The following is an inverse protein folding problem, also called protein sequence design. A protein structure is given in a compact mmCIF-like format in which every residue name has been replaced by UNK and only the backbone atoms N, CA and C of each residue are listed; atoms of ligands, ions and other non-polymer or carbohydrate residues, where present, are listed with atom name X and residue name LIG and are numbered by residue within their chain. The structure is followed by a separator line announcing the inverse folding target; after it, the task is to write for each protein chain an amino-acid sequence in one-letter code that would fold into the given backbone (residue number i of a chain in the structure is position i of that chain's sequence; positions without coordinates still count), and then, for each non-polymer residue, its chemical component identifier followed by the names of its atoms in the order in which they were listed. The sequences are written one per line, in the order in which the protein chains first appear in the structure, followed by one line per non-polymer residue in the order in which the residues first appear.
data_IF_738771765579
#
_entry.id   IF_738771765579
#
_cell.length_a   1.000
_cell.length_b   1.000
_cell.length_c   1.000
_cell.angle_alpha   90.00
_cell.angle_beta   90.00
_cell.angle_gamma   90.00
#
_symmetry.space_group_name_H-M   'P 1'
#
loop_
_entity.id
_entity.type
_entity.pdbx_description
1 polymer ?
#
# COMPACT_ATOMS: atom_id res chain seq x y z
N UNK A 1 -29.30 -25.49 -4.37
CA UNK A 1 -28.13 -25.55 -3.97
C UNK A 1 -27.45 -23.69 -3.87
N UNK A 2 -27.99 -23.10 -2.76
CA UNK A 2 -27.90 -22.05 -2.65
C UNK A 2 -26.53 -21.21 -2.36
N UNK A 3 -26.80 -19.60 -2.96
CA UNK A 3 -25.54 -18.83 -3.47
C UNK A 3 -25.03 -18.50 -1.89
N UNK A 4 -23.97 -18.83 -2.14
CA UNK A 4 -22.74 -18.36 -0.82
C UNK A 4 -22.44 -16.70 -2.02
N UNK A 5 -23.34 -15.64 -1.46
CA UNK A 5 -23.06 -14.29 -1.26
C UNK A 5 -22.96 -14.20 -0.08
N UNK A 6 -21.62 -13.88 0.59
CA UNK A 6 -21.26 -13.61 2.03
C UNK A 6 -19.91 -13.31 1.90
N UNK A 7 -18.99 -11.88 1.80
CA UNK A 7 -18.10 -11.87 2.37
C UNK A 7 -17.40 -10.18 1.94
N UNK A 8 -17.65 -9.61 0.62
CA UNK A 8 -17.36 -8.95 0.25
C UNK A 8 -17.49 -7.17 0.57
N UNK A 9 -18.46 -7.37 2.10
CA UNK A 9 -19.12 -6.17 2.45
C UNK A 9 -18.61 -5.94 3.90
N UNK A 10 -17.25 -4.99 3.85
CA UNK A 10 -16.65 -4.42 4.81
C UNK A 10 -15.28 -3.73 4.83
N UNK A 11 -15.20 -3.31 3.60
CA UNK A 11 -13.64 -2.71 3.49
C UNK A 11 -14.49 -1.13 3.69
N UNK A 12 -13.97 -0.52 4.86
CA UNK A 12 -14.00 0.64 5.36
C UNK A 12 -13.35 1.22 4.40
N UNK A 13 -13.48 3.08 3.83
CA UNK A 13 -13.06 3.74 2.93
C UNK A 13 -12.05 2.62 1.81
N UNK A 14 -12.36 2.83 0.76
CA UNK A 14 -11.63 1.87 -0.66
C UNK A 14 -10.62 3.14 -0.41
N UNK A 15 -9.03 2.42 -0.45
CA UNK A 15 -8.24 3.27 -0.73
C UNK A 15 -8.07 3.62 -2.33
N UNK A 16 -8.51 4.37 -2.95
CA UNK A 16 -8.48 4.44 -4.40
C UNK A 16 -7.44 5.57 -5.05
N UNK A 17 -6.47 4.68 -4.97
CA UNK A 17 -5.31 5.49 -6.52
C UNK A 17 -6.11 6.14 -7.83
N UNK A 18 -5.77 7.17 -8.00
CA UNK A 18 -6.59 7.67 -9.17
C UNK A 18 -4.98 7.88 -10.23
N UNK A 19 -5.19 7.13 -10.86
CA UNK A 19 -4.03 7.09 -12.05
C UNK A 19 -4.58 7.75 -13.27
N UNK A 20 -4.25 9.15 -13.07
CA UNK A 20 -4.67 10.23 -14.28
C UNK A 20 -3.76 10.43 -15.33
N UNK A 21 -4.27 8.99 -16.73
CA UNK A 21 -4.07 9.18 -18.16
C UNK A 21 -4.75 10.03 -18.79
N UNK A 22 -5.35 11.28 -18.67
CA UNK A 22 -5.71 12.25 -19.33
C UNK A 22 -7.20 12.23 -18.86
N UNK A 23 -7.53 13.82 -18.43
CA UNK A 23 -8.64 13.94 -18.22
C UNK A 23 -8.82 14.89 -17.17
N UNK A 24 -8.81 15.93 -16.59
CA UNK A 24 -8.83 16.84 -16.04
C UNK A 24 -10.22 17.11 -15.38
N UNK A 25 -10.45 16.43 -14.47
CA UNK A 25 -11.45 17.01 -13.65
C UNK A 25 -10.44 17.83 -12.51
N UNK A 26 -11.35 19.12 -12.39
CA UNK A 26 -10.26 19.91 -11.92
C UNK A 26 -10.06 19.58 -10.11
N UNK A 27 -8.91 18.68 -10.07
CA UNK A 27 -8.50 19.16 -8.87
C UNK A 27 -7.70 20.09 -7.98
N UNK A 28 -8.17 20.87 -7.17
CA UNK A 28 -7.62 22.08 -7.08
C UNK A 28 -6.38 21.18 -6.47
N UNK A 29 -5.34 22.23 -7.11
CA UNK A 29 -4.15 21.72 -6.90
C UNK A 29 -3.88 22.27 -5.47
N UNK A 30 -2.66 21.62 -4.28
CA UNK A 30 -2.03 22.22 -3.29
C UNK A 30 -1.47 23.44 -3.31
N UNK A 31 -2.13 24.80 -2.55
CA UNK A 31 -1.34 25.92 -2.82
C UNK A 31 0.39 26.23 -2.30
N UNK A 32 0.43 25.10 -1.92
CA UNK A 32 2.54 24.53 -1.64
C UNK A 32 2.63 23.31 -1.78
N UNK A 33 3.87 22.53 -2.45
CA UNK A 33 4.17 21.87 -2.47
C UNK A 33 5.36 21.35 -1.29
N UNK A 34 5.36 20.23 -0.18
CA UNK A 34 6.27 19.89 0.48
C UNK A 34 7.47 19.42 0.03
N UNK A 35 8.77 19.51 -0.20
CA UNK A 35 10.18 18.66 -0.37
C UNK A 35 10.04 17.08 0.94
N UNK A 36 10.38 16.45 -0.41
CA UNK A 36 9.82 15.18 -0.47
C UNK A 36 11.00 14.40 0.43
N UNK A 37 12.08 15.32 0.84
CA UNK A 37 13.04 14.76 1.66
C UNK A 37 12.89 14.65 2.92
N UNK A 38 11.79 15.47 4.30
CA UNK A 38 11.79 15.98 5.22
C UNK A 38 10.08 14.53 5.41
N UNK A 39 9.62 14.30 4.45
CA UNK A 39 8.59 13.16 4.23
C UNK A 39 9.23 11.89 4.18
N UNK A 40 10.12 11.57 3.65
CA UNK A 40 11.49 10.74 3.74
C UNK A 40 11.66 10.04 4.16
N UNK A 41 12.33 11.01 5.35
CA UNK A 41 13.18 9.83 6.51
C UNK A 41 12.17 9.70 7.82
N UNK A 42 11.18 10.00 8.19
CA UNK A 42 9.95 9.65 9.49
C UNK A 42 9.29 8.62 9.28
N UNK A 43 8.76 8.40 7.84
CA UNK A 43 8.03 7.57 7.81
C UNK A 43 8.36 6.08 7.08
N UNK A 44 10.28 6.39 6.98
CA UNK A 44 10.83 5.37 6.13
C UNK A 44 11.39 4.92 7.62
N UNK A 45 12.01 5.65 8.74
CA UNK A 45 12.01 5.04 10.00
C UNK A 45 11.16 4.64 10.64
N UNK A 46 10.13 4.89 10.87
CA UNK A 46 8.81 4.22 11.34
C UNK A 46 8.42 3.13 10.89
N UNK A 47 8.77 2.84 9.82
CA UNK A 47 8.75 1.70 8.87
C UNK A 47 9.70 0.84 9.30
N UNK A 48 10.85 1.28 9.25
CA UNK A 48 12.56 0.31 9.74
C UNK A 48 12.27 -0.02 11.58
N UNK A 49 11.53 0.57 12.54
CA UNK A 49 11.80 0.59 13.23
C UNK A 49 10.20 -0.80 13.93
N UNK A 50 9.00 -0.72 12.83
CA UNK A 50 8.26 -1.93 12.95
C UNK A 50 9.16 -2.77 12.00
N UNK A 51 10.49 -2.93 11.75
CA UNK A 51 10.79 -4.11 10.69
C UNK A 51 9.73 -4.50 9.84
N UNK A 52 9.51 -3.48 8.98
CA UNK A 52 8.39 -3.66 7.87
C UNK A 52 9.19 -3.53 6.88
N UNK A 53 9.27 -3.82 5.20
CA UNK A 53 9.39 -3.41 4.41
C UNK A 53 10.07 -2.26 3.42
N UNK A 54 10.88 -1.53 3.30
CA UNK A 54 11.71 -0.10 3.49
C UNK A 54 12.20 0.14 2.15
N UNK A 55 12.79 -1.02 1.00
CA UNK A 55 13.68 -1.31 0.02
C UNK A 55 13.08 -0.54 -1.13
N UNK A 56 11.93 -0.49 -1.49
CA UNK A 56 10.95 -0.29 -2.76
C UNK A 56 10.54 1.07 -2.13
N UNK A 57 10.04 1.60 -0.45
CA UNK A 57 9.90 2.86 -0.52
C UNK A 57 10.78 3.98 -0.41
N UNK A 58 12.24 3.32 0.27
CA UNK A 58 13.18 4.42 0.01
C UNK A 58 13.60 4.92 -1.43
N UNK A 59 13.51 3.79 -2.23
CA UNK A 59 13.53 4.41 -3.58
C UNK A 59 12.50 5.05 -4.75
N UNK A 60 11.40 4.61 -3.77
CA UNK A 60 10.43 5.27 -4.55
C UNK A 60 10.38 7.21 -3.93
N UNK A 61 10.55 7.42 -2.57
CA UNK A 61 10.97 8.61 -2.13
C UNK A 61 12.23 9.52 -2.80
N UNK A 62 13.21 8.44 -3.11
CA UNK A 62 14.34 9.37 -3.92
C UNK A 62 14.27 9.45 -5.38
N UNK A 63 12.80 9.52 -6.05
CA UNK A 63 12.42 9.31 -7.28
C UNK A 63 11.39 10.33 -7.39
N UNK A 64 10.95 10.41 -6.27
CA UNK A 64 9.42 11.18 -6.09
C UNK A 64 9.72 12.96 -6.01
N UNK A 65 9.04 13.57 -7.08
CA UNK A 65 9.10 15.27 -6.90
C UNK A 65 8.62 15.91 -5.98
N UNK A 66 8.18 15.22 -5.57
CA UNK A 66 7.39 16.28 -3.86
C UNK A 66 5.97 15.76 -3.71
N UNK A 67 5.47 16.20 -2.51
CA UNK A 67 3.96 15.53 -1.65
C UNK A 67 3.89 16.98 -1.33
N UNK A 68 2.06 17.07 -1.98
CA UNK A 68 0.95 17.69 -1.35
C UNK A 68 -0.44 17.39 -1.01
N UNK A 69 -0.50 18.31 0.02
CA UNK A 69 -2.06 18.01 0.71
C UNK A 69 -3.43 18.79 0.01
N UNK A 70 -4.51 17.78 -0.22
CA UNK A 70 -5.59 18.91 -1.13
C UNK A 70 -6.97 18.08 -0.63
N UNK A 71 -7.99 18.74 -0.47
CA UNK A 71 -9.37 18.33 -0.67
C UNK A 71 -9.47 17.17 -1.99
N UNK A 72 -9.44 16.15 -1.66
CA UNK A 72 -9.82 14.53 -2.77
C UNK A 72 -11.39 14.47 -2.61
N UNK A 73 -11.57 13.99 -3.50
CA UNK A 73 -13.41 13.51 -3.66
C UNK A 73 -13.64 12.05 -2.52
N UNK A 74 -14.34 12.32 -2.12
CA UNK A 74 -15.28 11.56 -0.62
C UNK A 74 -14.74 9.85 -0.97
N UNK A 75 -13.99 9.78 -2.18
CA UNK A 75 -13.36 8.54 -1.87
C UNK A 75 -12.19 8.13 -2.25
N UNK A 76 -11.31 9.12 -1.92
CA UNK A 76 -9.90 9.19 -2.04
C UNK A 76 -9.29 9.51 -1.36
N UNK A 77 -8.17 9.11 -0.50
CA UNK A 77 -7.66 9.47 0.56
C UNK A 77 -6.07 9.64 -0.08
N UNK A 78 -5.57 9.44 -1.53
CA UNK A 78 -4.60 9.90 -1.59
C UNK A 78 -4.53 9.04 -3.52
N UNK A 79 -3.61 10.36 -4.29
CA UNK A 79 -3.12 9.95 -5.43
C UNK A 79 -2.20 10.06 -5.83
N UNK A 80 -1.88 9.33 -6.49
CA UNK A 80 -0.31 9.46 -7.47
C UNK A 80 -0.36 9.64 -8.79
N UNK A 81 0.03 11.19 -9.49
CA UNK A 81 0.31 11.39 -10.29
C UNK A 81 1.71 11.23 -11.52
N UNK A 82 1.61 10.09 -12.60
CA UNK A 82 2.64 9.83 -12.95
C UNK A 82 3.16 10.50 -13.80
N UNK A 83 2.63 11.92 -14.73
CA UNK A 83 3.19 12.67 -14.95
C UNK A 83 4.33 13.95 -14.53
N UNK A 84 3.46 14.17 -13.42
CA UNK A 84 4.39 15.06 -12.20
C UNK A 84 5.20 14.42 -11.57
N UNK A 85 5.07 13.07 -11.29
CA UNK A 85 5.73 12.23 -10.25
C UNK A 85 6.13 13.09 -8.68
N UNK A 86 4.60 13.10 -8.73
CA UNK A 86 4.46 13.81 -7.57
C UNK A 86 3.12 13.02 -6.31
N UNK A 87 2.68 12.94 -5.19
CA UNK A 87 1.97 12.23 -4.47
C UNK A 87 0.92 13.37 -3.96
N UNK A 88 -0.41 13.49 -3.81
CA UNK A 88 -1.30 14.03 -3.32
C UNK A 88 -1.93 13.10 -2.12
N UNK A 89 -1.69 13.98 -1.29
CA UNK A 89 -2.55 12.99 0.41
C UNK A 89 -3.53 13.84 0.43
N UNK A 90 -4.55 13.15 1.56
CA UNK A 90 -5.72 14.13 1.93
C UNK A 90 -5.30 14.95 2.74
N UNK A 91 -6.11 16.17 3.14
CA UNK A 91 -5.91 17.03 4.19
C UNK A 91 -5.24 16.71 5.76
N UNK A 92 -6.31 15.57 5.60
CA UNK A 92 -6.60 14.71 7.14
C UNK A 92 -4.77 14.19 6.98
N UNK A 93 -4.13 14.14 6.35
CA UNK A 93 -2.80 13.34 6.44
C UNK A 93 -1.48 14.18 6.88
N UNK A 94 -1.88 16.02 6.82
CA UNK A 94 -1.52 16.87 7.04
C UNK A 94 -0.98 16.84 8.52
N UNK A 95 0.19 17.37 9.01
CA UNK A 95 0.36 18.22 10.02
C UNK A 95 -0.12 19.50 9.97
N UNK A 96 -1.26 20.30 10.50
CA UNK A 96 -2.02 21.40 10.49
C UNK A 96 -0.61 22.81 11.03
N UNK A 97 0.16 22.59 12.05
CA UNK A 97 0.81 23.10 12.20
C UNK A 97 2.03 23.52 11.33
N UNK A 98 2.17 22.75 10.67
CA UNK A 98 3.99 22.27 9.87
C UNK A 98 3.20 22.46 8.17
N UNK A 99 2.52 22.57 8.06
CA UNK A 99 1.73 21.61 6.28
C UNK A 99 2.66 20.69 6.16
N UNK A 100 3.20 19.79 6.92
CA UNK A 100 3.93 18.60 6.18
C UNK A 100 3.22 17.33 6.73
N UNK A 101 3.26 16.49 6.37
CA UNK A 101 2.73 14.94 6.40
C UNK A 101 2.86 15.10 8.38
N UNK A 102 1.81 14.42 9.02
CA UNK A 102 2.27 14.15 9.97
C UNK A 102 3.13 12.88 10.33
N UNK A 103 3.80 12.80 11.66
CA UNK A 103 4.67 11.82 11.70
C UNK A 103 3.94 10.36 11.83
N UNK A 104 4.67 9.76 11.83
CA UNK A 104 4.81 8.46 11.52
C UNK A 104 3.66 7.62 12.54
N UNK A 105 4.49 8.01 13.90
CA UNK A 105 3.76 7.78 14.83
C UNK A 105 2.02 8.24 15.23
N UNK A 106 1.87 9.19 14.19
CA UNK A 106 0.31 9.91 14.33
C UNK A 106 -0.67 10.15 13.38
N UNK A 107 -0.05 8.75 11.92
CA UNK A 107 -0.75 8.65 11.07
C UNK A 107 -0.97 6.87 11.56
N UNK A 108 -2.41 6.84 11.37
CA UNK A 108 -3.58 5.58 11.12
C UNK A 108 -2.85 4.24 10.68
N UNK A 109 -3.58 3.12 10.86
CA UNK A 109 -3.09 2.52 10.14
C UNK A 109 -2.97 2.18 8.50
N UNK A 110 -4.61 2.57 8.35
CA UNK A 110 -5.01 2.71 7.32
C UNK A 110 -4.03 3.72 5.84
N UNK A 111 -3.99 5.19 6.75
CA UNK A 111 -3.14 6.07 6.04
C UNK A 111 -1.61 5.19 5.98
N UNK A 112 -0.63 5.00 6.91
CA UNK A 112 0.42 4.14 7.09
C UNK A 112 0.66 2.95 5.42
N UNK A 113 -0.58 2.54 5.21
CA UNK A 113 -1.17 1.62 3.98
C UNK A 113 -1.42 2.39 2.56
N UNK A 114 -1.67 3.42 2.55
CA UNK A 114 -2.14 4.38 1.98
C UNK A 114 -0.91 5.27 1.28
N UNK A 115 0.62 5.61 2.51
CA UNK A 115 1.46 6.05 1.71
C UNK A 115 2.17 5.03 1.11
N UNK A 116 2.60 3.73 1.64
CA UNK A 116 3.14 2.61 1.02
C UNK A 116 2.42 1.97 -0.35
N UNK A 117 1.21 2.37 -0.61
CA UNK A 117 -0.07 2.32 -1.96
C UNK A 117 0.62 2.84 -3.47
N UNK A 118 0.96 4.49 -2.75
CA UNK A 118 0.98 5.07 -3.57
C UNK A 118 2.75 5.32 -3.88
N UNK A 119 3.41 4.81 -2.84
CA UNK A 119 4.70 4.89 -3.15
C UNK A 119 4.96 3.37 -3.63
N UNK A 120 4.02 2.94 -4.39
CA UNK A 120 4.48 1.90 -4.98
C UNK A 120 4.35 2.27 -6.38
N UNK A 121 3.15 2.52 -6.57
CA UNK A 121 3.30 3.45 -7.74
C UNK A 121 4.29 4.18 -8.34
N UNK A 122 5.13 5.51 -7.59
CA UNK A 122 6.05 5.58 -7.99
C UNK A 122 7.23 4.67 -8.43
N UNK A 123 7.65 3.75 -7.72
CA UNK A 123 8.32 2.96 -7.49
C UNK A 123 8.28 2.23 -8.94
N UNK A 124 7.24 1.94 -9.11
CA UNK A 124 6.74 0.73 -10.46
C UNK A 124 6.87 1.65 -11.67
N UNK A 125 6.35 2.98 -11.42
CA UNK A 125 7.00 3.92 -13.04
C UNK A 125 8.12 4.29 -13.21
N UNK A 126 8.87 4.56 -12.02
CA UNK A 126 10.42 5.78 -12.02
C UNK A 126 11.14 4.95 -11.57
N UNK A 127 11.40 3.29 -11.10
CA UNK A 127 12.55 2.63 -11.26
C UNK A 127 12.31 1.22 -11.60
N UNK A 128 11.23 0.29 -10.82
CA UNK A 128 10.84 -1.23 -11.70
C UNK A 128 10.53 -1.36 -13.35
N UNK A 129 10.41 -0.32 -13.58
CA UNK A 129 9.62 -0.39 -15.51
C UNK A 129 11.06 0.67 -16.19
N UNK A 130 12.12 0.93 -15.62
CA UNK A 130 13.02 1.53 -16.47
C UNK A 130 14.33 0.39 -15.91
N UNK A 131 14.34 -0.17 -14.89
CA UNK A 131 15.26 -1.05 -14.57
C UNK A 131 15.72 -2.48 -15.19
N UNK A 132 14.39 -2.80 -15.56
CA UNK A 132 13.56 -3.94 -16.42
C UNK A 132 14.11 -5.26 -15.56
N UNK A 133 13.92 -4.70 -13.88
CA UNK A 133 14.00 -5.89 -12.70
C UNK A 133 13.48 -6.97 -13.24
N UNK A 134 13.88 -7.78 -12.03
CA UNK A 134 13.08 -9.23 -12.74
C UNK A 134 11.69 -9.36 -11.79
N UNK A 135 11.33 -8.31 -11.07
CA UNK A 135 10.35 -7.72 -10.30
C UNK A 135 9.17 -7.42 -11.66
N UNK A 136 9.84 -6.62 -12.53
CA UNK A 136 8.79 -5.99 -13.88
C UNK A 136 8.50 -6.95 -14.66
N UNK A 137 9.95 -7.98 -15.27
CA UNK A 137 9.21 -8.84 -15.91
C UNK A 137 8.19 -9.81 -15.93
N UNK A 138 8.03 -10.17 -14.32
CA UNK A 138 7.43 -11.38 -13.95
C UNK A 138 6.38 -10.68 -13.87
N UNK A 139 5.67 -9.01 -13.31
CA UNK A 139 4.77 -8.18 -13.84
C UNK A 139 4.13 -8.53 -14.53
N UNK A 140 5.23 -8.01 -15.60
CA UNK A 140 4.71 -7.88 -17.26
C UNK A 140 4.19 -9.35 -17.51
N UNK A 141 4.90 -10.45 -17.96
CA UNK A 141 4.07 -11.74 -18.41
C UNK A 141 3.31 -11.92 -17.28
N UNK A 142 2.89 -11.99 -16.07
CA UNK A 142 1.30 -11.99 -15.28
C UNK A 142 0.26 -10.60 -16.19
N UNK A 143 0.38 -9.21 -15.89
CA UNK A 143 -0.59 -8.68 -16.74
C UNK A 143 -0.51 -8.98 -17.94
N UNK A 144 0.07 -9.64 -18.81
CA UNK A 144 -0.59 -9.90 -20.36
C UNK A 144 -0.66 -11.43 -20.45
N UNK A 145 -0.61 -11.92 -19.59
CA UNK A 145 -1.21 -13.47 -19.39
C UNK A 145 -3.49 -12.94 -18.98
N UNK A 146 -3.00 -12.04 -18.10
CA UNK A 146 -4.50 -12.38 -16.87
C UNK A 146 -5.25 -11.13 -17.72
N UNK A 147 -4.61 -10.07 -18.00
CA UNK A 147 -5.37 -8.98 -18.90
C UNK A 147 -5.00 -8.34 -19.90
N UNK A 148 -5.45 -10.05 -20.47
CA UNK A 148 -5.21 -9.70 -22.22
C UNK A 148 -6.41 -8.27 -23.16
N UNK A 149 -7.55 -8.32 -22.19
CA UNK A 149 -8.42 -7.32 -22.91
C UNK A 149 -8.50 -5.96 -21.72
N UNK A 150 -7.58 -5.78 -20.80
CA UNK A 150 -7.89 -4.57 -20.04
C UNK A 150 -6.32 -3.96 -19.45
N UNK A 151 -6.58 -2.30 -19.51
CA UNK A 151 -5.12 -1.69 -19.57
C UNK A 151 -4.67 -2.68 -17.99
N UNK A 152 -3.05 -2.63 -18.55
CA UNK A 152 -2.28 -3.05 -17.38
C UNK A 152 -2.13 -2.05 -16.41
N UNK A 153 -2.66 -0.98 -16.40
CA UNK A 153 -3.13 -0.39 -14.91
C UNK A 153 -3.57 -1.03 -13.83
N UNK A 154 -4.60 -2.05 -14.47
CA UNK A 154 -5.65 -2.82 -13.47
C UNK A 154 -4.77 -4.03 -12.66
N UNK A 155 -3.57 -4.25 -13.09
CA UNK A 155 -2.61 -4.89 -12.38
C UNK A 155 -1.83 -4.41 -11.55
N UNK A 156 -1.26 -3.23 -11.90
CA UNK A 156 -0.32 -2.51 -10.79
C UNK A 156 -1.72 -1.62 -9.99
N UNK A 157 -2.88 -1.53 -9.97
CA UNK A 157 -3.62 -1.39 -8.77
C UNK A 157 -3.66 -2.77 -7.93
N UNK A 158 -3.91 -3.93 -8.46
CA UNK A 158 -3.81 -4.85 -7.94
C UNK A 158 -2.85 -5.49 -6.99
N UNK A 159 -1.70 -5.22 -7.58
CA UNK A 159 -0.34 -4.98 -6.41
C UNK A 159 0.12 -4.10 -5.55
N UNK A 160 -0.71 -2.84 -5.74
CA UNK A 160 -0.86 -1.77 -5.16
C UNK A 160 -2.06 -2.40 -3.71
N UNK A 161 -2.88 -2.43 -3.85
CA UNK A 161 -3.96 -3.20 -2.77
C UNK A 161 -3.48 -4.61 -2.20
N UNK A 162 -3.05 -5.22 -2.58
CA UNK A 162 -2.31 -6.23 -2.00
C UNK A 162 -1.09 -6.09 -0.93
N UNK A 163 -0.14 -5.11 -1.42
CA UNK A 163 0.73 -4.19 -0.69
C UNK A 163 -0.58 -3.54 0.70
N UNK A 164 -1.26 -2.79 -0.05
CA UNK A 164 -2.03 -2.05 1.23
C UNK A 164 -2.59 -3.41 2.58
N UNK A 165 -3.06 -4.08 1.89
CA UNK A 165 -3.83 -5.08 2.86
C UNK A 165 -2.55 -5.96 4.08
N UNK A 166 -1.70 -6.12 2.98
CA UNK A 166 -0.25 -6.77 3.96
C UNK A 166 0.08 -5.35 5.34
N UNK A 167 0.34 -4.40 4.69
CA UNK A 167 1.27 -3.36 5.29
C UNK A 167 0.68 -3.03 6.30
N UNK A 168 -0.87 -3.03 6.18
CA UNK A 168 -1.99 -2.44 7.04
C UNK A 168 -2.13 -3.46 8.28
N UNK A 169 -2.21 -4.60 8.12
CA UNK A 169 -2.40 -5.74 8.25
C UNK A 169 -0.98 -6.14 9.60
N UNK A 170 -0.05 -5.41 8.90
CA UNK A 170 1.42 -6.08 10.04
C UNK A 170 1.67 -5.29 10.44
N UNK A 171 1.47 -3.46 10.31
CA UNK A 171 1.29 -2.42 11.05
C UNK A 171 0.20 -2.31 12.36
N UNK A 172 -0.95 -3.06 12.06
CA UNK A 172 -1.80 -3.01 13.42
C UNK A 172 -1.51 -4.22 13.91
N UNK A 173 -1.03 -5.06 13.71
CA UNK A 173 -0.75 -6.28 14.35
C UNK A 173 0.96 -5.62 15.47
N UNK A 174 1.61 -5.02 15.10
CA UNK A 174 3.14 -4.09 15.42
C UNK A 174 3.12 -3.60 16.18
N UNK A 175 1.71 -2.72 16.00
CA UNK A 175 1.49 -1.69 17.14
C UNK A 175 0.86 -2.14 18.00
N UNK A 176 0.02 -3.10 18.01
CA UNK A 176 -1.10 -3.62 18.70
C UNK A 176 -0.09 -4.70 19.57
N UNK A 177 1.26 -5.30 19.30
CA UNK A 177 1.70 -5.82 19.84
C UNK A 177 2.73 -5.28 20.66
N UNK A 178 3.53 -4.13 20.54
CA UNK A 178 4.54 -3.53 20.90
C UNK A 178 3.84 -2.48 22.15
N UNK A 179 2.79 -2.15 22.52
CA UNK A 179 1.56 -1.70 23.16
C UNK A 179 1.49 -2.87 24.63
N UNK A 180 2.09 -3.78 24.43
CA UNK A 180 1.66 -5.07 25.60
C UNK A 180 2.89 -5.21 26.23
N UNK A 181 2.92 -5.35 27.50
CA UNK A 181 4.15 -6.28 28.12
C UNK A 181 4.56 -7.17 27.32
N UNK A 182 5.47 -8.35 27.85
CA UNK A 182 6.00 -9.32 27.45
C UNK A 182 5.11 -10.60 27.29
N UNK A 183 4.60 -10.55 28.82
CA UNK A 183 3.01 -11.81 28.90
C UNK A 183 2.15 -11.17 28.54
N UNK A 184 1.84 -10.19 28.25
CA UNK A 184 1.17 -9.67 27.03
C UNK A 184 0.88 -10.15 25.63
N UNK A 185 2.34 -9.76 25.39
CA UNK A 185 2.41 -10.06 24.19
C UNK A 185 2.43 -11.83 23.77
N UNK A 186 2.63 -12.62 24.95
CA UNK A 186 2.81 -14.18 25.00
C UNK A 186 1.27 -14.70 24.62
N UNK A 187 0.23 -13.63 25.69
CA UNK A 187 -0.99 -14.11 25.17
C UNK A 187 -1.67 -13.61 24.12
N UNK A 188 -1.34 -12.88 23.13
CA UNK A 188 -1.77 -12.75 21.90
C UNK A 188 -1.12 -13.66 20.60
N UNK A 189 0.19 -13.83 21.12
CA UNK A 189 1.29 -14.76 20.48
C UNK A 189 -0.06 -16.09 20.54
N UNK A 190 -0.53 -17.02 21.17
CA UNK A 190 -1.36 -18.20 21.68
C UNK A 190 -2.36 -17.87 21.04
N UNK A 191 -2.89 -16.81 20.79
CA UNK A 191 -4.22 -16.25 20.06
C UNK A 191 -4.42 -16.88 18.36
N UNK A 192 -5.04 -17.98 18.25
CA UNK A 192 -4.86 -19.06 17.01
C UNK A 192 -5.87 -17.84 16.00
N UNK A 193 -7.06 -16.30 16.62
CA UNK A 193 -7.92 -16.05 15.54
C UNK A 193 -6.94 -14.96 14.91
N UNK A 194 -5.63 -14.62 15.72
CA UNK A 194 -4.99 -13.42 15.60
C UNK A 194 -4.04 -13.95 14.84
N UNK A 195 -3.45 -15.23 14.88
CA UNK A 195 -2.81 -15.80 14.05
C UNK A 195 -2.88 -16.01 12.41
N UNK A 196 -4.36 -16.26 12.47
CA UNK A 196 -5.18 -16.38 11.15
C UNK A 196 -5.12 -15.33 10.40
N UNK A 197 -6.12 -14.64 11.43
CA UNK A 197 -5.35 -13.01 10.82
C UNK A 197 -4.36 -12.57 9.91
N UNK A 198 -3.58 -12.65 10.69
CA UNK A 198 -2.33 -12.81 9.95
C UNK A 198 -1.94 -13.63 8.31
N UNK A 199 -1.74 -14.36 9.25
CA UNK A 199 -1.57 -15.73 7.81
C UNK A 199 -2.64 -15.65 6.47
N UNK A 200 -3.79 -15.19 7.10
CA UNK A 200 -4.91 -14.74 5.92
C UNK A 200 -4.68 -14.11 5.21
N UNK A 201 -4.06 -13.15 5.30
CA UNK A 201 -3.52 -11.32 4.61
C UNK A 201 -2.70 -11.91 3.35
N UNK A 202 -2.17 -13.06 3.12
CA UNK A 202 -1.33 -13.47 2.03
C UNK A 202 -2.00 -14.46 1.09
N UNK A 203 -3.31 -15.06 1.70
CA UNK A 203 -4.28 -15.62 0.82
C UNK A 203 -5.05 -15.09 0.21
N UNK A 204 -5.83 -13.92 0.71
CA UNK A 204 -7.26 -13.25 0.28
C UNK A 204 -7.08 -12.57 -0.72
N UNK A 205 -8.36 -12.71 -1.55
CA UNK A 205 -8.27 -12.57 -2.80
C UNK A 205 -8.44 -11.05 -3.60
N UNK A 206 -7.11 -10.67 -4.01
CA UNK A 206 -7.14 -9.19 -4.30
C UNK A 206 -7.47 -9.36 -6.02
N UNK A 207 -8.33 -7.98 -5.74
CA UNK A 207 -8.82 -7.92 -7.10
C UNK A 207 -8.29 -5.93 -7.84
N UNK A 208 -8.15 -6.21 -8.76
CA UNK A 208 -7.24 -4.62 -9.65
C UNK A 208 -8.45 -4.04 -9.80
N UNK A 209 -8.48 -2.69 -9.70
CA UNK A 209 -9.74 -1.87 -10.58
C UNK A 209 -9.04 -0.39 -10.46
N UNK A 210 -9.74 0.20 -11.69
CA UNK A 210 -9.34 1.53 -12.18
C UNK A 210 -10.80 2.25 -12.32
N UNK A 211 -10.48 3.75 -12.53
CA UNK A 211 -11.02 4.83 -13.26
C UNK A 211 -11.61 4.82 -14.56
N UNK A 212 -12.58 4.21 -14.97
CA UNK A 212 -12.58 4.80 -16.84
C UNK A 212 -12.43 6.22 -16.90
N UNK A 213 -12.68 6.63 -18.04
CA UNK A 213 -12.88 8.54 -18.78
C UNK A 213 -13.66 8.44 -18.21
N UNK A 214 -14.75 7.78 -17.66
CA UNK A 214 -15.73 8.83 -16.78
C UNK A 214 -15.60 8.70 -15.18
N UNK A 215 -14.58 7.96 -15.21
CA UNK A 215 -14.57 8.82 -13.41
C UNK A 215 -15.27 7.57 -12.83
N UNK A 216 -15.28 6.32 -13.40
CA UNK A 216 -16.77 5.30 -12.55
C UNK A 216 -15.41 4.39 -12.12
N UNK A 217 -15.63 3.48 -11.14
CA UNK A 217 -14.97 2.19 -10.56
C UNK A 217 -15.41 1.16 -11.43
N UNK A 218 -14.12 0.54 -12.11
CA UNK A 218 -14.10 -0.78 -12.97
C UNK A 218 -13.56 -1.72 -12.33
N UNK A 219 -13.97 -3.05 -10.89
CA UNK A 219 -13.47 -3.88 -10.66
C UNK A 219 -12.96 -5.11 -11.99
N UNK A 220 -12.08 -5.30 -11.41
CA UNK A 220 -11.69 -6.81 -12.04
C UNK A 220 -12.26 -7.81 -11.18
N UNK A 221 -12.51 -9.26 -12.39
CA UNK A 221 -13.45 -9.99 -12.03
C UNK A 221 -12.10 -10.85 -11.26
N UNK A 222 -11.42 -10.74 -12.34
CA UNK A 222 -9.76 -11.10 -12.03
C UNK A 222 -9.24 -11.48 -10.90
N UNK A 223 -8.81 -12.23 -9.87
CA UNK A 223 -7.95 -12.17 -8.82
C UNK A 223 -6.59 -12.71 -8.78
N UNK A 224 -5.93 -11.41 -8.19
CA UNK A 224 -4.42 -11.77 -8.41
C UNK A 224 -3.55 -12.85 -8.20
N UNK A 225 -3.02 -13.61 -9.06
CA UNK A 225 -2.43 -14.79 -8.87
C UNK A 225 -1.46 -15.14 -7.43
N UNK A 226 -1.46 -16.34 -6.72
CA UNK A 226 -0.65 -16.23 -6.14
C UNK A 226 1.36 -16.31 -6.29
N UNK A 227 1.49 -16.62 -7.56
CA UNK A 227 2.56 -16.10 -7.91
C UNK A 227 3.22 -14.34 -8.21
N UNK A 228 2.35 -13.54 -8.40
CA UNK A 228 2.30 -12.53 -8.01
C UNK A 228 2.38 -12.16 -6.88
N UNK A 229 1.52 -12.30 -5.81
CA UNK A 229 1.76 -11.95 -4.52
C UNK A 229 2.89 -12.85 -3.70
N UNK A 230 3.94 -13.68 -4.14
CA UNK A 230 5.05 -13.97 -4.00
C UNK A 230 6.52 -13.11 -4.18
N UNK A 231 5.93 -12.72 -5.75
CA UNK A 231 6.91 -11.98 -6.52
C UNK A 231 7.18 -10.57 -5.55
N UNK A 232 5.49 -10.24 -5.28
CA UNK A 232 5.71 -8.99 -4.47
C UNK A 232 6.37 -9.02 -3.02
N UNK A 233 6.27 -10.34 -2.41
CA UNK A 233 7.33 -10.79 -1.08
C UNK A 233 8.28 -10.85 -1.14
N UNK A 234 9.14 -11.69 -2.08
CA UNK A 234 10.25 -11.96 -2.71
C UNK A 234 10.92 -10.66 -2.86
N UNK A 235 10.50 -10.06 -3.90
CA UNK A 235 11.93 -8.85 -4.64
C UNK A 235 10.92 -7.48 -4.07
N UNK A 236 9.89 -7.40 -3.09
CA UNK A 236 9.22 -5.63 -2.72
C UNK A 236 9.86 -6.25 -1.21
N UNK A 237 9.62 -6.79 -0.90
CA UNK A 237 9.47 -7.35 1.00
C UNK A 237 11.22 -7.78 1.40
N UNK A 238 11.92 -7.95 0.25
CA UNK A 238 13.05 -9.31 0.32
C UNK A 238 13.41 -9.72 1.55
N UNK A 239 11.87 -10.61 2.50
CA UNK A 239 11.87 -11.42 3.14
C UNK A 239 12.15 -10.55 4.47
N UNK A 240 11.90 -9.37 4.47
CA UNK A 240 11.60 -8.77 5.49
C UNK A 240 10.23 -9.30 6.79
N UNK A 241 9.32 -9.33 5.74
CA UNK A 241 7.94 -9.82 6.63
C UNK A 241 7.82 -10.87 5.87
N UNK A 242 8.02 -12.10 7.20
CA UNK A 242 7.78 -13.29 7.31
C UNK A 242 6.06 -13.30 7.13
N UNK A 243 5.56 -15.06 6.29
CA UNK A 243 4.34 -15.16 6.11
C UNK A 243 3.77 -15.37 7.49
N UNK A 244 4.38 -16.44 8.15
CA UNK A 244 4.46 -17.00 9.28
C UNK A 244 4.09 -16.52 10.51
N UNK A 245 3.23 -15.90 11.13
CA UNK A 245 2.89 -15.50 12.23
C UNK A 245 3.78 -15.41 13.26
N UNK A 246 4.10 -16.59 13.55
CA UNK A 246 5.17 -16.88 14.81
C UNK A 246 6.48 -16.35 14.78
N UNK A 247 7.29 -16.52 13.14
CA UNK A 247 8.37 -15.21 13.11
C UNK A 247 8.12 -14.32 12.93
N UNK A 248 7.15 -13.47 12.27
CA UNK A 248 6.53 -12.24 12.31
C UNK A 248 6.43 -11.46 13.64
N UNK A 249 6.25 -12.16 14.48
CA UNK A 249 5.77 -11.31 15.85
C UNK A 249 6.85 -12.41 17.32
N UNK A 250 7.80 -12.95 16.85
CA UNK A 250 8.88 -13.62 17.81
C UNK A 250 9.18 -12.05 18.84
N UNK A 251 9.23 -12.69 19.96
CA UNK A 251 9.39 -11.78 21.04
C UNK A 251 11.31 -11.33 20.85
N UNK A 252 11.97 -11.84 20.26
CA UNK A 252 13.02 -11.23 19.54
C UNK A 252 13.32 -9.80 19.14
N UNK A 253 12.08 -10.18 18.40
CA UNK A 253 11.50 -8.69 17.58
C UNK A 253 10.81 -7.60 18.03
N UNK A 254 11.22 -7.83 19.41
CA UNK A 254 10.72 -6.57 20.27
C UNK A 254 11.47 -5.98 21.05
N UNK A 255 12.59 -6.32 21.14
CA UNK A 255 13.78 -5.91 21.80
C UNK A 255 14.33 -4.73 20.96
#
# INVERSE_FOLDING_TARGET
MGRTQSAARQFGRAIVAIILAGGVASLTLPSSWADSTSVSSDFVQGMTELRAPVRYLKQALQNLSGIGFAALPENAIAVYNRLTNRITFGLEMQDRRTGAMKKFAELSDDEVATVAHELFHCYFATVAKRTEEGFYREWYKSAVQLYSSHPFGFHEEAYAAFITITVQNYVNLRRMMAARTPAGRDRLRRNQNIAAIYEQTFEESVFGYYRNFWGQFIASDVDLPRTDRENILTNLYDGDLPDDFAAAFAESRFK
#
